data_IF_729783237890
#
_entry.id   IF_729783237890
#
_cell.length_a   1.000
_cell.length_b   1.000
_cell.length_c   1.000
_cell.angle_alpha   90.00
_cell.angle_beta   90.00
_cell.angle_gamma   90.00
#
_symmetry.space_group_name_H-M   'P 1'
#
loop_
_entity.id
_entity.type
_entity.pdbx_description
1 polymer ?
#
# COMPACT_ATOMS: atom_id res chain seq x y z
N UNK A 1 -33.03 13.09 9.18
CA UNK A 1 -31.99 11.99 9.22
C UNK A 1 -30.86 12.21 8.46
N UNK A 2 -29.85 13.02 8.96
CA UNK A 2 -28.73 12.86 8.41
C UNK A 2 -27.86 11.59 8.42
N UNK A 3 -27.11 11.63 7.47
CA UNK A 3 -27.02 9.92 7.32
C UNK A 3 -24.91 10.20 7.61
N UNK A 4 -25.04 10.13 9.14
CA UNK A 4 -23.44 10.42 9.34
C UNK A 4 -22.66 9.13 8.58
N UNK A 5 -22.06 9.58 7.68
CA UNK A 5 -20.57 8.57 6.85
C UNK A 5 -19.87 8.30 7.88
N UNK A 6 -20.39 7.08 8.86
CA UNK A 6 -19.11 7.22 9.64
C UNK A 6 -17.63 6.96 8.58
N UNK A 7 -16.99 8.23 9.36
CA UNK A 7 -15.51 8.45 9.10
C UNK A 7 -14.77 7.09 9.84
N UNK A 8 -14.50 5.89 9.25
CA UNK A 8 -13.19 4.94 9.69
C UNK A 8 -12.17 6.19 9.35
N UNK A 9 -11.59 6.23 10.52
CA UNK A 9 -9.81 6.95 10.62
C UNK A 9 -9.12 5.60 9.26
N UNK A 10 -8.74 6.99 8.38
CA UNK A 10 -7.57 6.14 7.21
C UNK A 10 -6.46 6.25 7.96
N UNK A 11 -5.27 5.65 7.55
CA UNK A 11 -4.17 5.59 9.08
C UNK A 11 -2.95 5.68 7.49
N UNK A 12 -2.27 6.49 7.11
CA UNK A 12 -0.67 5.79 6.52
C UNK A 12 0.24 6.34 7.56
N UNK A 13 1.09 4.97 7.50
CA UNK A 13 2.29 5.07 8.84
C UNK A 13 3.38 4.54 7.72
N UNK A 14 4.41 5.33 7.83
CA UNK A 14 5.83 5.31 6.91
C UNK A 14 7.02 4.59 7.69
N UNK A 15 7.15 3.23 7.30
CA UNK A 15 8.52 2.93 8.39
C UNK A 15 10.08 2.17 7.85
N UNK A 16 10.58 1.68 8.14
CA UNK A 16 12.02 0.71 7.71
C UNK A 16 11.82 0.00 9.01
N UNK A 17 11.48 -1.34 8.54
CA UNK A 17 12.08 -2.53 9.23
C UNK A 17 13.57 -3.28 8.44
N UNK A 18 13.83 -4.17 9.25
CA UNK A 18 15.27 -4.85 8.99
C UNK A 18 14.91 -6.04 7.31
N UNK A 19 13.60 -5.45 6.57
CA UNK A 19 13.76 -6.45 5.36
C UNK A 19 13.08 -5.21 4.17
N UNK A 20 13.03 -3.65 5.23
CA UNK A 20 12.87 -2.42 4.11
C UNK A 20 12.04 -1.28 4.65
N UNK A 21 11.57 -0.34 3.77
CA UNK A 21 10.90 0.18 3.50
C UNK A 21 9.42 0.04 3.23
N UNK A 22 8.52 -0.02 4.88
CA UNK A 22 7.28 0.23 4.32
C UNK A 22 6.39 1.33 4.16
N UNK A 23 4.83 0.99 3.38
CA UNK A 23 4.51 1.95 3.83
C UNK A 23 3.01 1.08 4.26
N UNK A 24 2.30 1.46 5.36
CA UNK A 24 1.17 0.63 6.35
C UNK A 24 -0.47 1.54 5.71
N UNK A 25 -1.20 1.26 5.20
CA UNK A 25 -2.89 1.78 4.89
C UNK A 25 -3.53 0.94 5.15
N UNK A 26 -4.71 2.02 6.22
CA UNK A 26 -5.54 1.46 7.03
C UNK A 26 -6.88 2.11 6.41
N UNK A 27 -7.83 1.70 5.92
CA UNK A 27 -9.42 2.07 5.11
C UNK A 27 -10.08 1.23 5.11
N UNK A 28 -11.54 2.33 5.59
CA UNK A 28 -12.27 0.86 5.43
C UNK A 28 -12.30 -0.52 6.48
N UNK A 29 -11.82 -0.34 7.31
CA UNK A 29 -11.42 -1.41 8.71
C UNK A 29 -10.73 -2.59 7.89
N UNK A 30 -9.65 -2.40 6.65
CA UNK A 30 -8.72 -2.66 5.68
C UNK A 30 -7.04 -2.57 6.13
N UNK A 31 -6.36 -3.46 6.20
CA UNK A 31 -5.02 -3.05 6.42
C UNK A 31 -4.25 -3.69 4.96
N UNK A 32 -3.53 -2.73 4.21
CA UNK A 32 -2.81 -3.23 3.47
C UNK A 32 -1.88 -2.76 3.67
N UNK A 33 -0.32 -3.71 3.06
CA UNK A 33 1.05 -3.55 3.31
C UNK A 33 1.64 -3.02 1.62
N UNK A 34 2.75 -2.04 1.49
CA UNK A 34 3.24 -2.16 0.59
C UNK A 34 4.73 -1.86 1.11
N UNK A 35 5.08 -3.33 0.78
CA UNK A 35 6.81 -2.87 1.33
C UNK A 35 7.73 -3.14 0.22
N UNK A 36 9.18 -2.14 -0.12
CA UNK A 36 9.73 -2.25 -0.82
C UNK A 36 11.74 -2.93 0.03
N UNK A 37 11.22 -4.19 -1.01
CA UNK A 37 12.62 -5.10 -0.64
C UNK A 37 14.11 -4.50 -0.47
N UNK A 38 15.19 -4.77 0.33
CA UNK A 38 15.83 -4.22 0.69
C UNK A 38 16.68 -5.71 -0.09
N UNK A 39 16.86 -6.47 -0.26
CA UNK A 39 17.78 -7.36 -0.54
C UNK A 39 17.90 -8.19 -2.04
N UNK A 40 17.72 -6.47 -3.06
CA UNK A 40 17.28 -6.95 -4.22
C UNK A 40 18.78 -6.75 -5.02
N UNK A 41 19.42 -8.23 -5.85
CA UNK A 41 20.87 -7.63 -6.77
C UNK A 41 20.52 -6.73 -7.85
N UNK A 42 19.20 -5.88 -7.63
CA UNK A 42 19.61 -5.23 -8.83
C UNK A 42 17.93 -4.06 -8.52
N UNK A 43 17.29 -3.91 -9.22
CA UNK A 43 16.23 -2.81 -9.26
C UNK A 43 15.27 -3.59 -8.10
N UNK A 44 15.06 -3.59 -7.17
CA UNK A 44 14.10 -3.25 -5.85
C UNK A 44 12.56 -2.81 -6.32
N UNK A 45 11.40 -4.24 -6.44
CA UNK A 45 10.35 -3.91 -6.53
C UNK A 45 9.19 -4.20 -5.08
N UNK A 46 8.42 -3.46 -5.61
CA UNK A 46 7.43 -3.20 -4.31
C UNK A 46 6.83 -4.59 -4.18
N UNK A 47 6.33 -4.94 -3.29
CA UNK A 47 5.37 -5.99 -2.52
C UNK A 47 4.03 -5.07 -2.14
N UNK A 48 3.04 -5.88 -2.48
CA UNK A 48 1.47 -5.42 -1.80
C UNK A 48 0.42 -6.94 -1.56
N UNK A 49 0.23 -6.18 -0.03
CA UNK A 49 -0.91 -7.16 0.00
C UNK A 49 -2.14 -6.71 1.60
N UNK A 50 -2.19 -7.45 1.60
CA UNK A 50 -3.38 -7.56 3.13
C UNK A 50 -2.86 -8.48 4.46
N UNK A 51 -2.21 -9.62 4.33
CA UNK A 51 -0.81 -10.22 4.97
C UNK A 51 0.14 -10.94 4.48
N UNK A 52 1.04 -11.66 5.07
CA UNK A 52 2.15 -11.91 4.36
C UNK A 52 2.02 -12.72 3.78
N UNK A 53 0.87 -14.00 3.83
CA UNK A 53 0.05 -14.92 2.26
C UNK A 53 -0.15 -14.65 0.92
N UNK A 54 -0.88 -13.20 1.45
CA UNK A 54 -1.42 -12.56 -0.28
C UNK A 54 -0.31 -11.71 -0.40
N UNK A 55 0.94 -11.48 -0.08
CA UNK A 55 1.52 -10.39 -0.94
C UNK A 55 2.62 -11.01 -2.01
N UNK A 56 2.05 -10.09 -2.88
CA UNK A 56 2.33 -10.23 -4.40
C UNK A 56 3.68 -9.09 -5.10
N UNK A 57 3.91 -9.41 -5.70
CA UNK A 57 5.29 -8.47 -6.34
C UNK A 57 4.02 -7.28 -6.79
N UNK A 58 4.50 -6.02 -7.10
CA UNK A 58 3.21 -5.39 -7.45
C UNK A 58 4.22 -4.34 -8.48
N UNK A 59 3.77 -3.46 -9.37
CA UNK A 59 4.35 -2.33 -10.01
C UNK A 59 3.63 -0.96 -9.41
N UNK A 60 4.74 -0.31 -9.59
CA UNK A 60 3.81 1.43 -8.93
C UNK A 60 3.84 1.76 -10.64
N UNK A 61 2.81 3.02 -10.43
CA UNK A 61 2.27 3.44 -11.12
C UNK A 61 1.81 5.41 -11.07
N UNK A 62 1.78 6.15 -11.76
CA UNK A 62 1.25 7.38 -11.10
C UNK A 62 0.02 7.72 -12.02
N UNK A 63 -0.49 8.02 -11.23
CA UNK A 63 -2.08 8.50 -12.05
C UNK A 63 -2.71 9.92 -11.24
N UNK A 64 -2.34 11.00 -12.31
CA UNK A 64 -2.03 12.22 -12.15
C UNK A 64 -2.00 11.98 -10.78
N UNK A 65 -2.02 12.79 -9.45
CA UNK A 65 -1.67 13.27 -7.93
C UNK A 65 -1.43 11.96 -7.28
N UNK A 66 -1.79 10.68 -7.53
CA UNK A 66 -1.95 9.34 -6.87
C UNK A 66 -0.43 8.69 -7.32
N UNK A 67 -0.36 7.98 -6.06
CA UNK A 67 0.69 6.98 -6.13
C UNK A 67 -0.18 6.07 -6.05
N UNK A 68 -0.04 5.06 -7.04
CA UNK A 68 -0.36 3.54 -6.87
C UNK A 68 0.55 2.63 -7.00
N UNK A 69 -0.19 1.14 -6.85
CA UNK A 69 0.74 0.20 -6.44
C UNK A 69 -0.50 -1.10 -7.08
N UNK A 70 0.03 -1.72 -8.13
CA UNK A 70 -0.75 -2.84 -8.40
C UNK A 70 -0.40 -4.24 -8.73
N UNK A 71 -0.60 -5.23 -7.81
CA UNK A 71 -0.15 -6.79 -8.10
C UNK A 71 0.33 -7.44 -9.14
N UNK A 72 1.05 -7.77 -9.74
CA UNK A 72 1.52 -8.35 -11.50
C UNK A 72 0.20 -9.61 -11.82
N UNK A 73 0.55 -10.16 -10.36
CA UNK A 73 -0.37 -11.51 -10.71
C UNK A 73 -1.86 -11.81 -9.86
N UNK A 74 -1.93 -10.33 -9.51
CA UNK A 74 -3.36 -10.40 -8.37
C UNK A 74 -3.81 -9.27 -9.08
N UNK A 75 -5.17 -9.48 -8.25
CA UNK A 75 -6.43 -8.53 -8.51
C UNK A 75 -6.66 -7.60 -7.58
N UNK A 76 -5.44 -7.05 -6.58
CA UNK A 76 -5.26 -6.02 -5.70
C UNK A 76 -4.70 -4.44 -6.15
N UNK A 77 -5.15 -3.34 -5.89
CA UNK A 77 -4.61 -2.57 -6.97
C UNK A 77 -5.34 -0.91 -5.66
N UNK A 78 -4.01 -0.25 -5.42
CA UNK A 78 -4.28 0.32 -4.27
C UNK A 78 -3.52 2.05 -4.59
N UNK A 79 -4.86 2.82 -4.57
CA UNK A 79 -3.76 4.48 -4.57
C UNK A 79 -3.81 5.12 -3.09
N UNK A 80 -3.10 5.99 -3.07
CA UNK A 80 -2.73 7.09 -2.27
C UNK A 80 -2.44 8.33 -2.26
N UNK A 81 -3.27 9.06 -1.84
CA UNK A 81 -2.48 10.88 -1.89
C UNK A 81 -2.14 11.62 -0.65
N UNK A 82 -0.98 12.15 -0.38
CA UNK A 82 -0.50 12.41 0.64
C UNK A 82 -1.28 14.61 0.45
N UNK A 83 -2.49 14.62 1.16
CA UNK A 83 -2.43 15.87 1.08
C UNK A 83 -1.91 16.65 2.19
N UNK A 84 -1.23 17.85 1.24
CA UNK A 84 -0.13 18.69 2.17
C UNK A 84 -1.33 19.44 3.12
#
# INVERSE_FOLDING_TARGET
MQNDKKTFSCSIQKGKSYGGKFVYIEFDQKEYLIEQSTSCGGVCKPYLGTTPEDVLVAKSYKHSDWNCYKQEKGSMNICYKLDK
#
